data_IF_449396444094
#
_entry.id   IF_449396444094
#
_cell.length_a   1.000
_cell.length_b   1.000
_cell.length_c   1.000
_cell.angle_alpha   90.00
_cell.angle_beta   90.00
_cell.angle_gamma   90.00
#
_symmetry.space_group_name_H-M   'P 1'
#
loop_
_entity.id
_entity.type
_entity.pdbx_description
1 polymer ?
#
# COMPACT_ATOMS: atom_id res chain seq x y z
N UNK A 1 13.00 -14.00 -11.19
CA UNK A 1 11.95 -14.10 -10.03
C UNK A 1 11.65 -12.81 -10.37
N UNK A 2 10.33 -11.93 -10.47
CA UNK A 2 9.73 -10.98 -10.70
C UNK A 2 9.92 -10.42 -9.15
N UNK A 3 10.29 -9.03 -9.03
CA UNK A 3 10.38 -8.44 -7.82
C UNK A 3 9.41 -7.98 -7.24
N UNK A 4 8.69 -8.68 -6.36
CA UNK A 4 7.52 -8.00 -5.67
C UNK A 4 7.72 -6.89 -4.87
N UNK A 5 7.35 -5.67 -5.46
CA UNK A 5 7.22 -4.73 -4.39
C UNK A 5 6.02 -4.80 -4.04
N UNK A 6 6.27 -4.88 -2.18
CA UNK A 6 4.96 -4.76 -1.39
C UNK A 6 3.93 -3.55 -1.95
N UNK A 7 2.96 -3.32 -1.68
CA UNK A 7 1.61 -2.50 -1.86
C UNK A 7 2.17 -1.59 -0.93
N UNK A 8 2.31 0.03 -1.18
CA UNK A 8 2.26 1.10 -0.04
C UNK A 8 1.48 1.09 0.75
N UNK A 9 0.48 0.75 0.79
CA UNK A 9 -0.66 0.61 1.59
C UNK A 9 -0.61 -0.32 2.30
N UNK A 10 -0.66 -0.66 3.50
CA UNK A 10 -0.53 -2.41 4.16
C UNK A 10 -2.37 -2.84 4.14
N UNK A 11 -1.72 -3.94 4.62
CA UNK A 11 -3.16 -4.53 4.87
C UNK A 11 -4.15 -4.46 5.39
N UNK A 12 -3.50 -4.13 6.89
CA UNK A 12 -4.29 -3.96 8.35
C UNK A 12 -5.07 -2.96 7.82
N UNK A 13 -4.63 -1.81 6.49
CA UNK A 13 -5.11 -0.67 6.58
C UNK A 13 -6.82 -0.57 5.78
N UNK A 14 -6.81 -2.76 5.28
CA UNK A 14 -8.38 -2.76 4.71
C UNK A 14 -9.04 -3.69 6.07
N UNK A 15 -7.91 -4.39 6.74
CA UNK A 15 -8.47 -5.39 7.73
C UNK A 15 -9.27 -4.33 8.67
N UNK A 16 -8.97 -3.49 9.04
CA UNK A 16 -9.27 -2.75 10.53
C UNK A 16 -10.85 -2.07 10.59
N UNK A 17 -10.96 -1.62 9.09
CA UNK A 17 -12.10 -1.22 8.54
C UNK A 17 -13.45 -2.16 8.50
N UNK A 18 -12.64 -3.28 7.24
CA UNK A 18 -13.68 -4.65 7.25
C UNK A 18 -13.97 -5.26 8.59
N UNK A 19 -13.36 -5.10 9.53
CA UNK A 19 -13.89 -5.53 10.55
C UNK A 19 -14.84 -4.55 11.45
N UNK A 20 -14.49 -3.36 11.58
CA UNK A 20 -15.43 -2.76 12.26
C UNK A 20 -16.69 -2.52 11.66
N UNK A 21 -17.02 -2.58 10.31
CA UNK A 21 -17.66 -2.44 9.93
C UNK A 21 -18.66 -3.89 10.11
N UNK A 22 -18.25 -4.80 9.67
CA UNK A 22 -18.94 -5.96 9.99
C UNK A 22 -19.43 -6.38 11.62
N UNK A 23 -18.53 -5.24 12.81
CA UNK A 23 -19.14 -5.69 14.09
C UNK A 23 -20.28 -4.53 14.02
N UNK A 24 -19.91 -2.88 13.58
CA UNK A 24 -20.99 -1.99 13.51
C UNK A 24 -22.42 -2.35 12.93
N UNK A 25 -22.22 -3.75 11.86
CA UNK A 25 -23.57 -3.73 11.16
C UNK A 25 -24.09 -5.02 12.14
N UNK A 26 -23.49 -5.66 12.57
CA UNK A 26 -24.15 -7.06 13.70
C UNK A 26 -24.97 -6.10 14.38
N UNK A 27 -23.90 -4.93 15.48
CA UNK A 27 -24.76 -4.64 16.51
C UNK A 27 -25.96 -3.59 15.90
N UNK A 28 -25.83 -2.73 14.94
CA UNK A 28 -27.44 -2.54 14.23
C UNK A 28 -28.18 -3.32 14.07
N UNK A 29 -27.94 -4.64 13.45
CA UNK A 29 -28.93 -5.53 13.44
C UNK A 29 -29.63 -6.04 14.93
N UNK A 30 -28.41 -5.78 15.90
CA UNK A 30 -29.16 -6.69 17.31
C UNK A 30 -30.12 -5.52 17.77
N UNK A 31 -29.76 -4.22 17.45
CA UNK A 31 -30.49 -3.29 18.06
C UNK A 31 -31.88 -2.63 17.08
N UNK A 32 -32.00 -3.48 15.92
CA UNK A 32 -33.53 -3.83 15.47
C UNK A 32 -34.38 -4.37 15.82
N UNK A 33 -33.71 -5.65 16.82
CA UNK A 33 -34.50 -6.88 17.34
C UNK A 33 -35.94 -6.15 18.76
N UNK A 34 -35.56 -4.63 18.85
CA UNK A 34 -35.50 -4.31 20.08
C UNK A 34 -35.30 -4.58 21.29
N UNK A 35 -34.45 -5.67 21.58
CA UNK A 35 -34.40 -6.88 22.71
C UNK A 35 -33.21 -5.76 24.16
N UNK A 36 -32.93 -4.74 23.69
CA UNK A 36 -32.12 -4.02 24.31
C UNK A 36 -32.41 -2.45 24.75
N UNK A 37 -33.09 -1.76 23.95
CA UNK A 37 -33.65 -0.50 23.52
C UNK A 37 -35.25 -0.31 23.12
N UNK A 38 -35.77 0.44 23.84
CA UNK A 38 -37.29 0.77 23.09
C UNK A 38 -37.22 2.42 22.92
N UNK A 39 -38.53 2.72 22.12
CA UNK A 39 -38.56 4.40 22.08
C UNK A 39 -37.50 5.13 21.36
N UNK A 40 -37.42 6.20 21.81
CA UNK A 40 -36.45 7.21 21.26
C UNK A 40 -35.27 7.11 21.22
N UNK A 41 -34.46 6.44 21.75
CA UNK A 41 -33.12 5.80 22.36
C UNK A 41 -32.75 4.65 21.25
N UNK A 42 -33.29 4.18 21.22
CA UNK A 42 -33.32 3.10 19.67
C UNK A 42 -33.06 3.65 18.68
N UNK A 43 -33.94 4.88 18.47
CA UNK A 43 -34.04 5.25 16.64
C UNK A 43 -32.43 6.30 16.77
N UNK A 44 -32.56 6.60 18.10
CA UNK A 44 -31.22 7.32 18.18
C UNK A 44 -29.34 6.74 17.90
N UNK A 45 -29.41 5.41 19.05
CA UNK A 45 -28.72 4.63 18.55
C UNK A 45 -28.68 3.68 17.67
N UNK A 46 -29.45 3.47 16.56
CA UNK A 46 -29.65 2.51 15.65
C UNK A 46 -28.95 4.38 14.06
N UNK A 47 -29.67 5.22 14.37
CA UNK A 47 -28.70 6.07 13.47
C UNK A 47 -27.46 6.46 14.14
N UNK A 48 -27.00 6.59 14.43
CA UNK A 48 -25.59 6.76 14.98
C UNK A 48 -24.49 5.67 14.65
N UNK A 49 -25.15 4.13 14.86
CA UNK A 49 -24.31 2.99 14.59
C UNK A 49 -24.58 2.63 12.81
N UNK A 50 -25.43 3.90 12.36
CA UNK A 50 -25.41 3.50 10.96
C UNK A 50 -24.80 3.78 10.04
N UNK A 51 -24.52 5.42 10.33
CA UNK A 51 -23.52 6.74 10.45
C UNK A 51 -21.73 5.87 10.25
N UNK A 52 -21.96 5.45 11.37
CA UNK A 52 -20.59 5.02 11.73
C UNK A 52 -20.04 3.72 10.80
N UNK A 53 -21.09 2.89 10.14
CA UNK A 53 -21.28 1.67 9.80
C UNK A 53 -20.58 2.16 8.38
N UNK A 54 -21.29 3.12 7.68
CA UNK A 54 -21.54 4.18 6.42
C UNK A 54 -20.10 3.93 5.91
N UNK A 55 -19.59 5.31 7.37
CA UNK A 55 -18.09 5.90 7.45
C UNK A 55 -17.21 4.83 7.21
N UNK A 56 -17.31 3.48 7.76
CA UNK A 56 -16.42 2.14 7.89
C UNK A 56 -16.40 1.89 6.68
N UNK A 57 -17.33 1.53 5.79
CA UNK A 57 -17.73 0.65 4.84
C UNK A 57 -17.00 1.63 3.82
N UNK A 58 -17.33 3.02 3.88
CA UNK A 58 -16.89 4.16 2.59
C UNK A 58 -15.35 4.46 2.98
N UNK A 59 -14.11 4.42 4.05
CA UNK A 59 -13.17 4.32 4.01
C UNK A 59 -12.67 2.45 3.92
N UNK A 60 -13.06 1.87 4.18
CA UNK A 60 -13.01 0.20 3.44
C UNK A 60 -12.77 0.26 1.64
N UNK A 61 -13.44 0.54 1.08
CA UNK A 61 -13.94 0.90 -0.44
C UNK A 61 -12.81 2.11 -1.21
N UNK A 62 -12.39 2.99 -0.64
CA UNK A 62 -11.34 3.68 -0.39
C UNK A 62 -9.93 3.21 -0.13
N UNK A 63 -9.83 2.58 0.49
CA UNK A 63 -8.40 1.69 1.29
C UNK A 63 -8.53 0.47 0.02
N UNK A 64 -9.61 0.12 -0.20
CA UNK A 64 -9.60 -1.33 -1.74
C UNK A 64 -8.97 -0.35 -2.81
N UNK A 65 -9.40 0.20 -3.61
CA UNK A 65 -9.27 1.44 -4.39
C UNK A 65 -7.94 1.86 -4.71
N UNK A 66 -7.39 2.52 -3.25
CA UNK A 66 -6.05 3.32 -3.26
C UNK A 66 -4.85 1.85 -3.36
N UNK A 67 -5.15 0.70 -2.52
CA UNK A 67 -4.25 -0.02 -2.86
C UNK A 67 -4.48 -0.47 -4.13
N UNK A 68 -5.34 -0.96 -4.87
CA UNK A 68 -5.48 -1.54 -6.68
C UNK A 68 -4.84 -0.45 -7.12
N UNK A 69 -4.97 0.86 -6.94
CA UNK A 69 -3.94 1.72 -7.78
C UNK A 69 -2.30 1.92 -7.43
N UNK A 70 -2.00 1.91 -6.23
CA UNK A 70 -1.10 1.73 -5.74
C UNK A 70 -0.03 0.43 -5.94
N UNK A 71 -0.73 -0.13 -6.33
CA UNK A 71 -0.23 -1.27 -6.37
C UNK A 71 0.73 -1.41 -7.63
N UNK A 72 2.19 -2.15 -7.84
CA UNK A 72 2.79 -2.04 -8.98
C UNK A 72 2.74 -3.24 -10.06
N UNK A 73 1.75 -4.01 -9.62
CA UNK A 73 1.03 -5.08 -10.46
C UNK A 73 0.14 -4.95 -11.04
N UNK A 74 -0.94 -3.90 -10.48
CA UNK A 74 -2.40 -3.50 -10.69
C UNK A 74 -2.33 -3.49 -11.96
N UNK A 75 -3.30 -2.75 -12.30
CA UNK A 75 -3.55 -2.39 -13.62
C UNK A 75 -3.87 -1.00 -14.27
N UNK A 76 -4.06 0.32 -12.52
CA UNK A 76 -3.84 1.71 -12.65
C UNK A 76 -1.98 1.89 -13.00
N UNK A 77 -1.17 0.87 -11.95
CA UNK A 77 0.55 1.04 -11.92
C UNK A 77 0.72 2.62 -11.39
N UNK A 78 0.30 2.94 -10.56
CA UNK A 78 1.22 4.45 -10.49
C UNK A 78 2.14 4.89 -9.93
N UNK A 79 2.31 3.94 -8.89
CA UNK A 79 3.60 3.68 -8.27
C UNK A 79 4.75 3.41 -9.24
N UNK A 80 4.47 2.51 -10.47
CA UNK A 80 5.54 1.71 -11.65
C UNK A 80 5.48 3.43 -12.30
N UNK A 81 5.24 4.09 -12.64
CA UNK A 81 4.92 5.03 -13.82
C UNK A 81 5.69 6.41 -13.15
N UNK A 82 6.00 6.77 -11.65
CA UNK A 82 6.81 7.39 -10.82
C UNK A 82 7.70 7.22 -10.73
N UNK A 83 8.43 6.06 -10.34
CA UNK A 83 9.20 5.36 -10.64
C UNK A 83 9.94 4.86 -11.78
N UNK A 84 9.52 4.80 -12.64
CA UNK A 84 10.18 4.68 -13.96
C UNK A 84 10.08 6.25 -14.66
N UNK A 85 9.04 7.14 -14.25
CA UNK A 85 9.24 8.52 -14.48
C UNK A 85 10.79 9.23 -13.93
N UNK A 86 10.54 8.73 -12.56
CA UNK A 86 12.17 9.49 -11.64
C UNK A 86 12.86 8.91 -12.42
N UNK A 87 13.25 7.25 -13.09
CA UNK A 87 14.57 6.55 -12.93
C UNK A 87 15.07 7.38 -14.78
N UNK A 88 13.85 7.85 -15.10
CA UNK A 88 14.28 8.20 -16.50
C UNK A 88 14.66 10.06 -16.76
N UNK A 89 15.05 10.79 -15.74
CA UNK A 89 15.01 11.76 -15.21
C UNK A 89 16.91 11.15 -14.64
N UNK A 90 17.10 10.18 -13.95
CA UNK A 90 18.46 9.92 -13.55
C UNK A 90 19.48 9.55 -14.72
N UNK A 91 20.62 9.97 -14.62
CA UNK A 91 21.64 9.78 -16.01
C UNK A 91 23.21 8.92 -14.80
N UNK A 92 22.85 8.04 -14.61
CA UNK A 92 24.08 7.65 -14.08
C UNK A 92 25.43 7.56 -15.31
N UNK A 93 26.51 8.05 -15.19
CA UNK A 93 27.66 8.01 -15.44
C UNK A 93 28.29 6.55 -15.92
N UNK A 94 29.25 6.36 -16.40
CA UNK A 94 30.20 4.83 -17.51
C UNK A 94 30.47 4.45 -15.86
N UNK A 95 30.51 3.93 -15.25
CA UNK A 95 31.11 3.64 -13.55
C UNK A 95 30.78 4.13 -12.15
N UNK A 96 29.88 5.31 -12.45
CA UNK A 96 29.39 6.12 -11.27
C UNK A 96 28.42 4.89 -10.72
N UNK A 97 28.49 5.58 -9.54
CA UNK A 97 27.45 4.95 -8.59
C UNK A 97 26.15 5.76 -8.11
N UNK A 98 25.08 5.06 -7.84
CA UNK A 98 23.80 5.54 -7.39
C UNK A 98 23.76 5.46 -5.73
N UNK A 99 23.15 6.32 -5.35
CA UNK A 99 22.90 6.18 -3.44
C UNK A 99 21.00 6.53 -3.71
N UNK A 100 20.06 5.33 -3.30
CA UNK A 100 18.85 5.71 -2.72
C UNK A 100 18.73 5.50 -1.60
N UNK A 101 18.77 6.61 -0.97
CA UNK A 101 18.39 6.80 0.57
C UNK A 101 16.89 6.81 0.81
N UNK A 102 16.78 5.71 2.07
CA UNK A 102 15.72 5.18 2.45
C UNK A 102 14.89 4.57 1.36
N UNK A 103 15.62 3.77 0.44
CA UNK A 103 15.48 2.64 -0.41
C UNK A 103 14.13 1.93 -0.27
N UNK A 104 13.66 1.46 1.17
CA UNK A 104 12.69 1.04 0.86
C UNK A 104 12.70 -0.71 0.43
N UNK A 105 12.05 -0.59 -0.80
CA UNK A 105 11.91 -1.88 -1.36
C UNK A 105 12.56 -2.51 -2.41
N UNK A 106 13.40 -0.77 -3.29
CA UNK A 106 14.65 -0.59 -3.61
C UNK A 106 14.26 -0.57 -5.31
N UNK A 107 12.73 -0.47 -4.97
CA UNK A 107 11.99 -0.46 -6.79
C UNK A 107 13.00 1.07 -7.41
N UNK A 108 12.70 1.59 -7.52
CA UNK A 108 13.63 3.09 -7.70
C UNK A 108 15.23 2.63 -8.19
N UNK A 109 16.06 2.26 -7.39
CA UNK A 109 17.37 1.57 -7.64
C UNK A 109 16.91 0.08 -8.62
N UNK A 110 16.12 -0.20 -8.93
CA UNK A 110 15.89 -1.56 -9.79
C UNK A 110 15.49 -0.80 -10.70
N UNK A 111 14.86 -0.24 -11.39
CA UNK A 111 14.41 0.74 -12.32
C UNK A 111 15.82 1.83 -13.00
N UNK A 112 16.48 2.58 -12.19
CA UNK A 112 17.74 3.17 -12.46
C UNK A 112 18.94 1.99 -12.97
N UNK A 113 19.25 0.46 -12.38
CA UNK A 113 20.17 -0.33 -12.85
C UNK A 113 19.33 -0.96 -14.27
N UNK A 114 17.94 -0.80 -14.53
CA UNK A 114 17.65 -1.49 -15.89
C UNK A 114 18.10 -0.81 -16.89
N UNK A 115 18.18 0.84 -16.87
CA UNK A 115 18.20 2.10 -17.94
C UNK A 115 19.72 2.01 -17.86
N UNK A 116 20.32 1.66 -16.98
CA UNK A 116 22.35 1.45 -17.75
C UNK A 116 22.69 0.31 -18.62
N UNK A 117 22.68 0.54 -19.13
CA UNK A 117 23.14 -0.41 -20.34
C UNK A 117 24.83 -0.46 -20.61
N UNK A 118 25.42 0.00 -19.43
CA UNK A 118 26.94 -0.29 -19.33
C UNK A 118 26.86 -1.41 -18.95
N UNK A 119 27.55 -2.79 -19.26
CA UNK A 119 27.57 -4.11 -18.77
C UNK A 119 28.70 -4.17 -17.22
N UNK A 120 29.40 -3.04 -17.37
CA UNK A 120 30.23 -2.65 -15.84
C UNK A 120 28.92 -2.14 -14.60
N UNK A 121 28.59 -1.07 -15.16
CA UNK A 121 27.51 -0.68 -14.59
C UNK A 121 26.90 -1.09 -13.67
N UNK A 122 26.07 -1.90 -14.87
CA UNK A 122 24.81 -2.45 -14.06
C UNK A 122 25.22 -3.99 -13.42
N UNK A 123 26.45 -4.34 -13.23
CA UNK A 123 26.81 -5.42 -12.37
C UNK A 123 27.01 -4.49 -11.17
N UNK A 124 27.42 -3.24 -11.04
CA UNK A 124 28.00 -2.68 -9.50
C UNK A 124 26.53 -1.96 -9.10
N UNK A 125 26.01 -1.26 -10.13
CA UNK A 125 24.62 -1.12 -9.14
C UNK A 125 23.90 -2.01 -8.60
N UNK A 126 23.63 -3.50 -9.59
CA UNK A 126 23.14 -4.94 -8.72
C UNK A 126 23.90 -5.16 -7.61
N UNK A 127 25.13 -5.29 -7.64
CA UNK A 127 25.65 -5.79 -6.29
C UNK A 127 25.64 -5.36 -5.07
N UNK A 128 26.06 -3.83 -5.24
CA UNK A 128 25.30 -2.73 -4.24
C UNK A 128 23.98 -2.90 -4.17
N UNK A 129 23.27 -2.89 -4.75
CA UNK A 129 21.31 -3.56 -4.47
C UNK A 129 21.26 -4.47 -3.70
N UNK A 130 22.02 -5.56 -4.03
CA UNK A 130 21.37 -6.88 -3.36
C UNK A 130 22.23 -6.77 -2.28
N UNK A 131 23.80 -6.50 -1.99
CA UNK A 131 24.14 -6.42 -0.50
C UNK A 131 23.41 -5.81 0.14
N UNK A 132 22.97 -4.43 0.04
CA UNK A 132 22.16 -3.56 1.09
C UNK A 132 20.43 -4.72 1.35
N UNK A 133 19.99 -5.01 -0.14
CA UNK A 133 18.63 -6.32 0.34
C UNK A 133 18.96 -6.97 0.84
N UNK A 134 20.40 -7.99 1.52
CA UNK A 134 20.68 -9.13 2.20
C UNK A 134 21.16 -8.69 3.34
N UNK A 135 20.76 -7.08 3.95
CA UNK A 135 21.52 -6.94 5.10
C UNK A 135 20.44 -5.93 5.91
N UNK A 136 19.25 -6.26 4.84
CA UNK A 136 18.20 -5.44 5.68
C UNK A 136 16.72 -6.43 6.56
N UNK A 137 17.42 -7.88 6.81
CA UNK A 137 16.88 -8.28 7.93
C UNK A 137 17.38 -9.07 8.52
N UNK A 138 18.13 -9.22 9.70
CA UNK A 138 16.79 -9.67 10.30
C UNK A 138 16.38 -8.29 11.82
N UNK A 139 15.50 -8.09 12.07
CA UNK A 139 14.96 -7.43 13.60
C UNK A 139 13.60 -6.28 12.90
#
# INVERSE_FOLDING_TARGET
MRPDYKSWIPVNFIIIPLLSTIILFGVLLYLCTGAVLSGAYLYWAAGICSILCFLSGAVLIWSVLARRAFSYHGGRQLMKRIVEGIAAYVQIPAGGTCLDVGCGSGALTVACAKKSTGTTGRRRCMELAVRRLIFSSPV
#
